data_IF_529052932733
#
_entry.id   IF_529052932733
#
_cell.length_a   1.000
_cell.length_b   1.000
_cell.length_c   1.000
_cell.angle_alpha   90.00
_cell.angle_beta   90.00
_cell.angle_gamma   90.00
#
_symmetry.space_group_name_H-M   'P 1'
#
loop_
_entity.id
_entity.type
_entity.pdbx_description
1 polymer ?
#
# COMPACT_ATOMS: atom_id res chain seq x y z
N UNK A 1 5.07 16.81 -19.98
CA UNK A 1 4.81 16.32 -19.02
C UNK A 1 4.13 14.96 -19.55
N UNK A 2 4.24 13.62 -19.46
CA UNK A 2 3.40 12.53 -19.77
C UNK A 2 2.49 11.99 -18.74
N UNK A 3 0.81 12.31 -18.78
CA UNK A 3 0.08 12.19 -17.68
C UNK A 3 0.34 10.31 -17.75
N UNK A 4 0.97 10.31 -16.49
CA UNK A 4 0.39 8.72 -15.91
C UNK A 4 -0.94 8.73 -15.00
N UNK A 5 -1.46 7.59 -15.87
CA UNK A 5 -2.57 6.73 -15.81
C UNK A 5 -1.77 5.70 -14.90
N UNK A 6 -2.92 5.62 -13.02
CA UNK A 6 -3.07 4.75 -12.71
C UNK A 6 -4.35 3.58 -12.87
N UNK A 7 -3.56 2.31 -12.89
CA UNK A 7 -4.82 1.51 -12.25
C UNK A 7 -4.64 0.88 -11.18
N UNK A 8 -5.57 1.15 -10.30
CA UNK A 8 -5.61 0.33 -9.08
C UNK A 8 -6.20 -1.14 -8.62
N UNK A 9 -5.50 -1.70 -8.74
CA UNK A 9 -5.96 -3.28 -8.89
C UNK A 9 -6.72 -3.85 -7.28
N UNK A 10 -7.24 -4.16 -7.09
CA UNK A 10 -8.11 -4.51 -5.38
C UNK A 10 -7.70 -6.42 -5.88
N UNK A 11 -8.12 -7.27 -6.72
CA UNK A 11 -7.79 -8.23 -7.00
C UNK A 11 -8.93 -9.42 -5.77
N UNK A 12 -8.74 -10.60 -5.21
CA UNK A 12 -9.66 -11.13 -4.55
C UNK A 12 -9.43 -11.52 -3.57
N UNK A 13 -8.23 -11.05 -3.15
CA UNK A 13 -7.54 -11.40 -1.59
C UNK A 13 -8.40 -10.77 -0.75
N UNK A 14 -9.07 -11.40 0.58
CA UNK A 14 -9.52 -10.67 1.68
C UNK A 14 -8.86 -11.97 2.98
N UNK A 15 -7.22 -12.04 3.35
CA UNK A 15 -7.03 -12.64 4.38
C UNK A 15 -5.68 -11.52 4.43
N UNK A 16 -5.11 -11.69 5.70
CA UNK A 16 -4.11 -11.05 6.69
C UNK A 16 -3.97 -11.69 7.54
N UNK A 17 -2.40 -11.43 7.87
CA UNK A 17 -1.64 -12.14 8.98
C UNK A 17 -2.00 -11.09 10.22
N UNK A 18 -2.72 -10.12 10.11
CA UNK A 18 -3.22 -8.93 11.56
C UNK A 18 -4.09 -9.00 11.85
N UNK A 19 -4.54 -8.69 12.75
CA UNK A 19 -6.19 -8.73 13.28
C UNK A 19 -6.39 -7.58 13.64
N UNK A 20 -6.27 -6.33 13.59
CA UNK A 20 -6.41 -4.93 13.91
C UNK A 20 -7.77 -4.67 14.57
N UNK A 21 -8.10 -4.30 15.55
CA UNK A 21 -9.26 -3.87 16.12
C UNK A 21 -10.24 -3.10 15.04
N UNK A 22 -9.67 -2.15 14.56
CA UNK A 22 -10.00 -1.04 13.49
C UNK A 22 -10.11 -0.75 12.07
N UNK A 23 -9.62 -2.47 11.47
CA UNK A 23 -9.48 -2.84 10.20
C UNK A 23 -11.07 -3.48 9.85
N UNK A 24 -11.97 -3.05 8.69
CA UNK A 24 -13.09 -3.06 8.45
C UNK A 24 -12.87 -4.25 7.38
N UNK A 25 -11.66 -5.09 7.26
CA UNK A 25 -11.80 -6.00 6.06
C UNK A 25 -11.40 -7.36 6.68
N UNK A 26 -9.90 -8.05 6.46
CA UNK A 26 -9.58 -9.44 6.50
C UNK A 26 -8.86 -9.28 7.76
N UNK A 27 -9.07 -10.53 8.97
CA UNK A 27 -8.63 -10.33 9.95
C UNK A 27 -8.09 -11.62 10.43
N UNK A 28 -7.88 -12.56 8.99
CA UNK A 28 -8.26 -14.17 8.78
C UNK A 28 -6.44 -14.48 8.03
N UNK A 29 -5.96 -15.83 8.17
CA UNK A 29 -5.00 -16.48 7.25
C UNK A 29 -6.28 -16.82 5.95
N UNK A 30 -5.97 -16.98 4.74
CA UNK A 30 -6.77 -17.12 3.71
C UNK A 30 -6.85 -18.86 3.87
N UNK A 31 -7.22 -19.35 3.37
CA UNK A 31 -7.58 -21.14 2.52
C UNK A 31 -6.39 -21.18 1.36
N UNK A 32 -5.87 -22.31 0.94
CA UNK A 32 -5.19 -22.75 -0.09
C UNK A 32 -5.96 -22.16 -1.31
N UNK A 33 -7.40 -22.61 -1.24
CA UNK A 33 -8.02 -22.44 -2.74
C UNK A 33 -8.34 -20.62 -2.20
N UNK A 34 -8.64 -20.30 -1.32
CA UNK A 34 -9.03 -18.79 -1.88
C UNK A 34 -7.25 -18.28 -2.05
N UNK A 35 -6.17 -18.51 -1.76
CA UNK A 35 -4.90 -18.10 -2.29
C UNK A 35 -4.61 -17.96 -4.00
N UNK A 36 -4.95 -19.69 -3.98
CA UNK A 36 -4.99 -19.87 -5.21
C UNK A 36 -5.67 -18.93 -6.80
N UNK A 37 -6.89 -18.90 -6.21
CA UNK A 37 -8.23 -17.97 -6.55
C UNK A 37 -7.33 -17.08 -7.21
N UNK A 38 -7.21 -16.21 -6.17
CA UNK A 38 -6.19 -14.79 -6.02
C UNK A 38 -5.11 -14.81 -7.10
N UNK A 39 -4.30 -15.86 -6.72
CA UNK A 39 -2.74 -15.76 -7.50
C UNK A 39 -3.35 -15.48 -9.08
N UNK A 40 -4.36 -16.64 -9.37
CA UNK A 40 -4.90 -17.00 -10.86
C UNK A 40 -5.49 -15.61 -11.61
N UNK A 41 -5.74 -14.95 -10.50
CA UNK A 41 -6.67 -13.81 -10.48
C UNK A 41 -5.36 -12.57 -10.79
N UNK A 42 -4.47 -12.28 -10.16
CA UNK A 42 -3.50 -11.30 -10.49
C UNK A 42 -2.41 -11.85 -11.47
N UNK A 43 -2.53 -12.97 -12.31
CA UNK A 43 -1.29 -13.33 -13.02
C UNK A 43 -2.67 -13.18 -14.60
N UNK A 44 -3.52 -13.19 -14.16
CA UNK A 44 -4.59 -12.87 -15.71
C UNK A 44 -4.13 -11.50 -16.07
N UNK A 45 -4.62 -10.20 -14.94
CA UNK A 45 -4.23 -8.84 -14.89
C UNK A 45 -2.97 -9.27 -15.81
N UNK A 46 -1.58 -9.65 -15.47
CA UNK A 46 -0.60 -9.38 -15.84
C UNK A 46 -0.38 -10.13 -16.95
N UNK A 47 -0.64 -11.20 -17.88
CA UNK A 47 -0.88 -11.70 -18.94
C UNK A 47 -1.81 -10.98 -19.80
N UNK A 48 -2.78 -10.53 -19.57
CA UNK A 48 -3.68 -9.40 -20.31
C UNK A 48 -3.05 -8.10 -20.56
N UNK A 49 -1.92 -7.23 -19.68
CA UNK A 49 -1.40 -6.13 -19.97
C UNK A 49 -0.38 -6.17 -20.93
N UNK A 50 0.62 -7.44 -20.62
CA UNK A 50 1.65 -7.82 -21.35
C UNK A 50 1.15 -8.54 -23.16
N UNK A 51 -0.12 -8.85 -23.49
CA UNK A 51 -0.64 -9.54 -24.45
C UNK A 51 -1.12 -8.15 -25.09
N UNK A 52 -1.39 -7.13 -24.70
CA UNK A 52 -1.94 -5.39 -25.21
C UNK A 52 -0.70 -4.92 -24.94
N UNK A 53 0.32 -4.77 -24.62
CA UNK A 53 1.50 -4.01 -24.46
C UNK A 53 1.65 -2.56 -25.86
N UNK A 54 1.47 -3.47 -26.73
CA UNK A 54 1.54 -2.42 -27.83
C UNK A 54 0.21 -1.35 -28.26
N UNK A 55 -0.98 -1.79 -27.50
CA UNK A 55 -1.90 -0.83 -27.49
C UNK A 55 -1.82 0.61 -26.50
N UNK A 56 -0.88 0.30 -25.46
CA UNK A 56 -0.63 1.34 -24.79
C UNK A 56 0.56 2.14 -25.38
N UNK A 57 -0.20 3.56 -25.37
CA UNK A 57 1.04 4.97 -25.54
C UNK A 57 1.19 5.69 -24.76
N UNK A 58 0.74 5.74 -23.04
CA UNK A 58 0.74 6.20 -21.77
C UNK A 58 1.43 5.47 -21.13
N UNK A 59 2.08 5.77 -19.91
CA UNK A 59 3.02 5.36 -19.27
C UNK A 59 1.80 5.06 -17.88
N UNK A 60 1.68 3.98 -17.38
CA UNK A 60 0.96 3.68 -16.14
C UNK A 60 1.46 3.16 -15.09
N UNK A 61 1.15 3.31 -14.29
CA UNK A 61 1.33 3.49 -12.76
C UNK A 61 0.32 2.36 -11.62
N UNK A 62 0.83 1.34 -11.49
CA UNK A 62 0.27 0.14 -11.23
C UNK A 62 0.19 0.17 -9.37
N UNK A 63 -0.73 0.56 -8.59
CA UNK A 63 -1.42 0.06 -7.40
C UNK A 63 -1.99 -1.38 -7.17
N UNK A 64 -1.22 -2.31 -6.22
CA UNK A 64 -1.95 -3.74 -5.87
C UNK A 64 -2.53 -3.15 -4.65
N UNK A 65 -3.34 -2.87 -4.02
CA UNK A 65 -4.01 -2.63 -2.74
C UNK A 65 -5.55 -3.40 -2.23
N UNK A 66 -5.33 -4.83 -2.21
CA UNK A 66 -6.10 -5.59 -1.55
C UNK A 66 -6.97 -5.24 -0.20
N UNK A 67 -8.29 -6.02 -0.18
CA UNK A 67 -8.53 -6.13 1.21
C UNK A 67 -7.99 -7.18 2.46
N UNK A 68 -6.42 -7.43 2.16
CA UNK A 68 -6.32 -8.26 3.13
C UNK A 68 -4.33 -7.66 2.87
N UNK A 69 -3.22 -8.60 3.15
CA UNK A 69 -2.16 -8.42 3.55
C UNK A 69 -1.47 -9.13 2.27
N UNK A 70 -0.65 -8.48 0.85
CA UNK A 70 -0.62 -8.99 -0.26
C UNK A 70 0.86 -9.53 -0.31
N UNK A 71 1.78 -9.00 0.07
CA UNK A 71 3.21 -8.85 0.44
C UNK A 71 3.62 -9.86 1.17
N UNK A 72 3.26 -10.42 1.87
CA UNK A 72 3.47 -11.99 2.51
C UNK A 72 3.27 -12.86 1.44
N UNK A 73 3.06 -13.13 0.47
CA UNK A 73 2.85 -13.88 -0.27
C UNK A 73 3.29 -13.75 -1.76
N UNK A 74 3.81 -14.94 -1.91
CA UNK A 74 5.40 -14.93 -3.07
C UNK A 74 5.13 -14.54 -4.25
N UNK A 75 3.58 -15.13 -4.45
CA UNK A 75 3.22 -14.80 -6.00
C UNK A 75 2.82 -13.47 -6.62
N UNK A 76 3.08 -12.21 -5.24
CA UNK A 76 2.72 -10.75 -5.80
C UNK A 76 3.85 -10.32 -6.33
N UNK A 77 5.31 -10.85 -5.27
CA UNK A 77 6.33 -10.37 -5.90
C UNK A 77 7.09 -10.33 -7.36
N UNK A 78 6.04 -11.82 -7.43
CA UNK A 78 6.90 -12.64 -8.90
C UNK A 78 6.02 -11.70 -9.77
N UNK A 79 4.48 -11.62 -10.08
CA UNK A 79 3.79 -10.87 -10.62
C UNK A 79 3.91 -9.54 -11.06
N UNK A 80 4.70 -8.91 -9.54
CA UNK A 80 5.06 -7.06 -9.44
C UNK A 80 6.32 -7.16 -10.39
N UNK A 81 7.05 -7.98 -10.32
CA UNK A 81 8.69 -7.80 -10.97
C UNK A 81 8.18 -8.52 -12.18
N UNK A 82 7.13 -9.28 -13.11
CA UNK A 82 6.79 -9.38 -14.50
C UNK A 82 6.14 -7.99 -14.79
N UNK A 83 5.17 -7.18 -13.82
CA UNK A 83 4.49 -5.52 -14.19
C UNK A 83 6.08 -5.16 -14.28
N UNK A 84 6.90 -4.70 -13.65
CA UNK A 84 7.84 -4.04 -13.64
C UNK A 84 8.45 -3.71 -15.14
N UNK A 85 8.93 -5.12 -15.60
CA UNK A 85 9.95 -5.26 -17.04
C UNK A 85 8.62 -4.97 -18.24
N UNK A 86 7.25 -4.26 -18.02
CA UNK A 86 6.27 -3.99 -19.11
C UNK A 86 7.17 -2.74 -19.51
N UNK A 87 7.53 -2.12 -20.56
CA UNK A 87 8.00 -0.78 -21.18
C UNK A 87 6.89 0.35 -20.80
N UNK A 88 5.44 -0.02 -20.75
CA UNK A 88 4.63 1.26 -20.39
C UNK A 88 4.56 1.45 -18.80
N UNK A 89 4.94 0.44 -18.21
CA UNK A 89 4.84 0.69 -16.41
C UNK A 89 6.04 1.33 -16.10
N UNK A 90 5.40 2.66 -15.51
CA UNK A 90 6.64 3.74 -14.85
C UNK A 90 6.71 2.92 -13.31
N UNK A 91 5.83 2.80 -13.12
CA UNK A 91 5.83 2.39 -11.39
C UNK A 91 4.64 1.22 -10.72
N UNK A 92 4.96 0.10 -10.43
CA UNK A 92 4.37 -0.92 -9.60
C UNK A 92 4.52 -0.69 -8.20
N UNK A 93 3.37 -0.75 -7.28
CA UNK A 93 3.78 -0.63 -5.92
C UNK A 93 1.95 -1.19 -5.38
N UNK A 94 2.23 -2.03 -3.99
CA UNK A 94 1.53 -2.32 -2.80
C UNK A 94 1.26 -1.71 -2.14
N UNK A 95 0.06 -1.73 -1.15
CA UNK A 95 -0.13 -0.91 -0.59
C UNK A 95 -0.39 -2.82 0.83
N UNK A 96 0.79 -2.17 2.52
CA UNK A 96 1.75 -2.99 2.91
C UNK A 96 1.27 -2.93 4.45
N UNK A 97 1.00 -3.46 5.06
CA UNK A 97 1.65 -4.12 6.59
C UNK A 97 2.71 -3.60 7.00
N UNK A 98 3.67 -4.11 5.80
CA UNK A 98 5.06 -4.35 5.86
C UNK A 98 5.51 -5.15 7.01
N UNK A 99 5.05 -6.59 7.32
CA UNK A 99 5.23 -7.37 8.03
C UNK A 99 6.02 -8.65 7.19
N UNK A 100 6.38 -8.67 6.17
CA UNK A 100 7.51 -9.27 5.49
C UNK A 100 9.26 -9.29 6.17
N UNK A 101 9.64 -10.20 6.16
CA UNK A 101 11.24 -9.31 5.63
C UNK A 101 11.91 -9.15 4.41
N UNK A 102 12.26 -7.53 4.48
CA UNK A 102 12.44 -6.73 3.35
C UNK A 102 13.72 -6.79 2.41
N UNK A 103 14.35 -7.64 3.20
CA UNK A 103 15.85 -8.57 2.50
C UNK A 103 15.44 -9.62 1.69
N UNK A 104 14.82 -10.62 2.31
CA UNK A 104 14.44 -12.17 1.38
C UNK A 104 13.48 -11.31 0.32
N UNK A 105 12.48 -10.44 0.40
CA UNK A 105 11.68 -10.02 -0.67
C UNK A 105 12.11 -9.41 -1.76
N UNK A 106 13.30 -8.51 -1.46
CA UNK A 106 14.18 -7.99 -2.19
C UNK A 106 14.95 -8.95 -3.31
N UNK A 107 15.29 -9.48 -2.59
CA UNK A 107 16.58 -10.66 -3.49
C UNK A 107 15.21 -11.27 -4.36
N UNK A 108 14.10 -12.17 -3.81
CA UNK A 108 13.51 -12.52 -4.78
C UNK A 108 12.50 -11.97 -5.68
N UNK A 109 11.95 -10.34 -5.53
CA UNK A 109 11.84 -9.19 -6.64
C UNK A 109 13.14 -8.94 -7.59
N UNK A 110 14.07 -9.12 -7.07
CA UNK A 110 15.30 -8.98 -8.26
C UNK A 110 15.31 -9.95 -8.97
N UNK A 111 15.64 -11.58 -8.37
CA UNK A 111 15.85 -12.58 -8.86
C UNK A 111 14.62 -13.12 -10.00
N UNK A 112 13.08 -12.44 -9.94
CA UNK A 112 12.35 -12.54 -11.07
C UNK A 112 12.27 -11.63 -11.61
N UNK A 113 13.64 -10.76 -11.45
CA UNK A 113 13.65 -9.72 -12.90
C UNK A 113 13.30 -8.08 -12.57
N UNK A 114 12.08 -8.01 -11.42
CA UNK A 114 12.21 -6.83 -10.89
C UNK A 114 13.08 -5.37 -11.39
N UNK A 115 12.23 -4.64 -11.67
CA UNK A 115 13.19 -3.55 -11.41
C UNK A 115 12.48 -2.87 -10.32
N UNK A 116 14.03 -2.50 -9.24
CA UNK A 116 13.74 -1.61 -7.70
C UNK A 116 13.31 -0.05 -8.49
N UNK A 117 13.73 0.47 -9.20
CA UNK A 117 13.69 1.85 -9.65
C UNK A 117 11.91 2.13 -9.79
N UNK A 118 11.20 0.86 -10.15
CA UNK A 118 9.84 1.24 -10.19
C UNK A 118 9.24 0.96 -9.36
N UNK A 119 9.75 0.17 -8.28
CA UNK A 119 9.30 -0.48 -6.93
C UNK A 119 8.24 0.41 -5.99
N UNK A 120 7.21 0.56 -5.31
CA UNK A 120 6.54 1.90 -4.52
C UNK A 120 5.67 0.59 -3.59
N UNK A 121 6.03 1.58 -2.75
CA UNK A 121 5.80 1.05 -1.05
C UNK A 121 4.92 1.56 -0.57
N UNK A 122 3.56 1.36 -0.24
CA UNK A 122 2.60 1.99 0.37
C UNK A 122 2.47 1.31 2.20
N UNK A 123 3.20 1.34 2.96
CA UNK A 123 3.09 0.92 4.24
C UNK A 123 2.73 1.87 5.07
N UNK A 124 1.99 0.93 5.75
CA UNK A 124 0.58 1.45 7.09
C UNK A 124 1.04 0.70 8.41
N UNK A 125 1.61 1.78 9.51
CA UNK A 125 1.93 1.29 10.69
C UNK A 125 0.65 0.73 11.65
N UNK A 126 0.95 -0.16 11.97
CA UNK A 126 -0.59 -0.99 13.13
C UNK A 126 0.28 -0.77 14.25
N UNK A 127 -0.26 0.13 15.17
CA UNK A 127 0.50 0.30 16.38
C UNK A 127 0.06 -0.92 17.58
N UNK A 128 -0.99 -1.43 17.08
CA UNK A 128 -1.75 -3.02 17.99
C UNK A 128 -0.84 -3.97 18.03
N UNK A 129 -0.21 -3.89 17.22
CA UNK A 129 1.01 -5.44 16.58
C UNK A 129 2.08 -5.17 16.40
N UNK A 130 2.93 -3.63 15.48
CA UNK A 130 3.62 -3.68 15.57
C UNK A 130 4.64 -2.79 16.37
N UNK A 131 5.88 -2.59 16.89
CA UNK A 131 6.97 -1.71 17.19
C UNK A 131 7.14 -0.73 16.55
N UNK A 132 7.21 0.66 16.71
CA UNK A 132 7.46 1.41 15.74
C UNK A 132 9.20 1.52 15.43
N UNK A 133 10.15 0.84 16.55
CA UNK A 133 11.20 0.91 16.11
C UNK A 133 11.79 -0.18 14.42
N UNK A 134 10.89 -1.44 15.22
CA UNK A 134 11.07 -2.37 14.37
C UNK A 134 10.19 -2.32 12.67
N UNK A 135 9.15 -1.19 12.70
CA UNK A 135 8.97 -0.77 11.30
C UNK A 135 9.90 0.17 10.79
N UNK A 136 10.65 1.17 11.84
CA UNK A 136 11.27 1.91 11.04
C UNK A 136 12.19 1.60 10.37
N UNK A 137 13.10 0.15 10.93
CA UNK A 137 14.48 -0.34 10.38
C UNK A 137 13.76 -0.72 8.84
N UNK A 138 12.79 -1.08 9.28
CA UNK A 138 12.24 -1.97 8.02
C UNK A 138 11.87 -0.84 6.42
N UNK A 139 11.77 0.39 7.13
CA UNK A 139 11.50 1.19 6.33
C UNK A 139 12.81 1.98 5.70
N UNK A 140 13.79 2.12 6.61
CA UNK A 140 14.92 2.79 6.77
C UNK A 140 15.70 1.57 5.25
N UNK A 141 15.39 0.37 5.58
CA UNK A 141 16.21 -0.48 4.56
C UNK A 141 15.63 -0.59 3.24
N UNK A 142 14.60 -0.30 3.07
CA UNK A 142 13.51 0.14 1.79
C UNK A 142 13.83 1.03 1.79
N UNK A 143 14.24 2.08 1.90
CA UNK A 143 14.78 3.33 1.13
C UNK A 143 16.48 3.73 0.97
N UNK A 144 16.93 2.73 1.90
CA UNK A 144 18.59 2.86 1.45
C UNK A 144 18.39 1.85 0.17
N UNK A 145 17.79 0.68 -0.48
CA UNK A 145 18.08 0.03 -1.53
C UNK A 145 17.18 0.42 -2.70
N UNK A 146 16.56 2.32 -2.48
CA UNK A 146 16.40 2.89 -3.33
C UNK A 146 14.57 2.59 -3.94
N UNK A 147 14.07 1.82 -2.78
CA UNK A 147 12.54 1.88 -3.17
C UNK A 147 11.52 2.91 -2.59
N UNK A 148 11.37 2.96 -3.27
CA UNK A 148 10.11 4.76 -2.93
C UNK A 148 9.09 3.95 -2.10
N UNK A 149 8.91 4.68 -0.76
CA UNK A 149 8.20 4.41 0.01
C UNK A 149 7.15 5.66 0.81
N UNK A 150 5.89 5.59 1.23
CA UNK A 150 5.17 6.33 2.12
C UNK A 150 4.41 5.58 3.05
N UNK A 151 4.82 6.13 4.51
CA UNK A 151 4.03 5.58 5.66
C UNK A 151 3.12 6.52 5.75
N UNK A 152 1.78 5.11 6.37
CA UNK A 152 0.27 5.66 6.77
C UNK A 152 0.34 5.10 8.05
N UNK A 153 -0.88 5.72 8.99
CA UNK A 153 -1.21 5.47 10.30
C UNK A 153 -2.41 5.48 10.38
N UNK A 154 -3.41 5.01 10.91
CA UNK A 154 -5.03 5.26 12.02
C UNK A 154 -4.23 6.09 12.82
N UNK A 155 -5.19 7.11 12.40
CA UNK A 155 -5.67 8.29 13.49
C UNK A 155 -6.00 7.71 14.56
N UNK A 156 -5.95 6.63 15.24
CA UNK A 156 -6.07 6.29 16.32
C UNK A 156 -5.65 7.28 17.64
N UNK A 157 -6.54 7.85 18.67
CA UNK A 157 -6.36 8.16 19.69
C UNK A 157 -4.88 8.13 20.79
N UNK A 158 -5.32 6.64 20.98
CA UNK A 158 -4.82 5.81 21.90
C UNK A 158 -3.12 5.47 21.40
N UNK A 159 -3.09 5.63 19.97
CA UNK A 159 -2.01 5.22 19.66
C UNK A 159 -0.87 6.84 19.34
N UNK A 160 -1.05 7.85 19.69
CA UNK A 160 -0.48 9.30 19.22
C UNK A 160 1.09 9.22 19.74
N UNK A 161 1.10 8.47 20.50
CA UNK A 161 2.63 8.79 21.09
C UNK A 161 3.58 7.48 20.46
N UNK A 162 3.08 6.61 20.15
CA UNK A 162 3.76 6.04 19.16
C UNK A 162 4.04 5.82 17.86
N UNK A 163 2.62 6.67 17.15
CA UNK A 163 2.76 7.35 15.77
C UNK A 163 3.49 8.41 16.16
N UNK A 164 4.13 9.15 17.12
CA UNK A 164 4.66 10.21 17.23
C UNK A 164 6.73 9.54 17.24
N UNK A 165 6.86 8.81 18.17
CA UNK A 165 7.76 7.77 18.15
C UNK A 165 8.10 7.19 16.79
N UNK A 166 7.14 6.37 16.03
CA UNK A 166 7.66 6.13 14.62
C UNK A 166 8.20 7.40 13.81
N UNK A 167 7.79 8.84 13.45
CA UNK A 167 7.79 9.86 12.90
C UNK A 167 9.26 10.16 13.49
N UNK A 168 9.68 10.37 14.56
CA UNK A 168 10.76 10.44 15.02
C UNK A 168 12.07 9.22 14.37
N UNK A 169 11.71 8.14 14.26
CA UNK A 169 12.48 7.13 13.79
C UNK A 169 12.54 7.29 12.39
N UNK A 170 11.84 7.76 11.80
CA UNK A 170 11.36 7.82 10.02
C UNK A 170 12.67 8.76 9.46
N UNK A 171 13.17 7.78 8.09
CA UNK A 171 13.95 9.00 7.06
C UNK A 171 13.11 10.04 6.88
N UNK A 172 14.53 10.92 6.88
CA UNK A 172 12.87 12.44 6.53
C UNK A 172 12.62 12.45 5.16
N UNK A 173 13.49 11.43 4.25
CA UNK A 173 12.98 11.46 2.81
C UNK A 173 11.25 10.55 3.15
N UNK A 174 10.92 9.76 3.97
CA UNK A 174 9.58 9.43 3.94
C UNK A 174 8.69 10.06 4.71
N UNK A 175 7.50 10.37 4.11
CA UNK A 175 6.47 11.28 4.00
C UNK A 175 5.29 10.19 5.28
N UNK A 176 5.34 10.69 6.72
CA UNK A 176 4.59 9.86 7.41
C UNK A 176 3.03 10.51 7.19
N UNK A 177 1.41 10.00 6.79
CA UNK A 177 0.50 10.59 6.49
C UNK A 177 -0.17 9.56 7.57
N UNK A 178 -1.66 10.87 7.92
CA UNK A 178 -2.53 10.11 8.92
C UNK A 178 -3.85 9.90 8.80
N UNK A 179 -4.57 8.58 8.39
CA UNK A 179 -5.69 9.10 7.58
C UNK A 179 -6.67 9.05 9.18
N UNK A 180 -8.03 9.50 9.73
CA UNK A 180 -9.17 9.28 10.87
C UNK A 180 -9.44 7.93 10.72
N UNK A 181 -9.38 7.46 11.53
CA UNK A 181 -10.12 6.56 12.29
C UNK A 181 -11.24 6.07 12.12
N UNK A 182 -12.00 5.33 11.33
CA UNK A 182 -13.09 4.59 11.14
C UNK A 182 -14.07 3.92 12.23
N UNK A 183 -14.91 4.39 12.77
CA UNK A 183 -15.34 3.48 14.09
C UNK A 183 -15.08 3.94 15.29
N UNK A 184 -14.41 5.14 15.42
CA UNK A 184 -13.74 5.37 16.22
C UNK A 184 -15.05 5.82 17.71
N UNK A 185 -16.18 5.80 16.77
CA UNK A 185 -17.39 6.34 17.97
C UNK A 185 -18.11 8.13 18.46
N UNK A 186 -16.87 8.52 18.15
CA UNK A 186 -17.21 9.81 18.73
C UNK A 186 -15.92 10.55 17.68
N UNK A 187 -16.21 12.23 17.65
CA UNK A 187 -15.40 13.28 16.79
C UNK A 187 -14.05 12.97 18.15
N UNK A 188 -13.13 13.23 17.14
CA UNK A 188 -11.61 13.72 17.74
C UNK A 188 -11.62 14.69 18.64
N UNK A 189 -11.37 14.95 19.84
CA UNK A 189 -11.08 16.30 20.57
C UNK A 189 -9.95 17.27 19.66
N UNK A 190 -9.97 18.43 20.70
CA UNK A 190 -9.38 19.33 19.98
C UNK A 190 -7.99 18.98 20.24
N UNK A 191 -7.32 18.63 21.38
CA UNK A 191 -6.39 18.21 22.01
C UNK A 191 -5.66 16.96 21.03
N UNK A 192 -6.83 15.75 20.46
CA UNK A 192 -6.11 15.04 19.55
C UNK A 192 -6.13 15.32 18.42
N UNK A 193 -6.83 16.60 17.54
CA UNK A 193 -6.56 16.72 16.47
C UNK A 193 -5.16 17.81 16.31
N UNK A 194 -5.16 18.49 17.24
CA UNK A 194 -3.83 19.17 17.37
C UNK A 194 -2.77 18.45 17.73
N UNK A 195 -2.63 16.94 18.12
CA UNK A 195 -1.45 16.01 18.20
C UNK A 195 -1.39 15.26 16.47
N UNK A 196 -2.36 15.05 15.83
CA UNK A 196 -1.78 14.65 14.78
C UNK A 196 -1.73 15.56 13.44
N UNK A 197 -2.06 16.51 13.50
CA UNK A 197 -1.64 17.76 12.68
C UNK A 197 -0.06 18.25 12.93
N UNK A 198 0.37 18.03 14.35
CA UNK A 198 1.77 18.20 14.40
C UNK A 198 2.62 17.19 14.23
N UNK A 199 1.97 16.19 13.41
CA UNK A 199 2.54 14.72 13.03
C UNK A 199 2.61 14.72 11.34
N UNK A 200 1.26 15.32 11.11
CA UNK A 200 1.18 15.39 9.47
C UNK A 200 0.36 16.37 9.46
N UNK A 201 0.87 17.49 8.33
CA UNK A 201 0.23 18.49 8.57
C UNK A 201 -1.33 18.69 7.34
N UNK A 202 -1.35 17.76 6.86
CA UNK A 202 -2.64 17.08 6.10
C UNK A 202 -3.51 16.80 6.28
N UNK A 203 -3.54 16.28 7.72
CA UNK A 203 -4.67 15.85 8.69
C UNK A 203 -6.01 16.81 8.74
N UNK A 204 -5.79 17.36 8.25
CA UNK A 204 -6.70 18.48 8.23
C UNK A 204 -7.84 18.39 7.10
N UNK A 205 -7.57 17.39 6.03
CA UNK A 205 -7.81 17.26 5.42
C UNK A 205 -9.08 16.04 5.77
N UNK A 206 -8.73 15.26 6.74
CA UNK A 206 -9.76 14.36 6.86
C UNK A 206 -11.45 14.91 8.24
N UNK A 207 -10.92 16.09 8.11
CA UNK A 207 -12.11 16.89 8.38
C UNK A 207 -13.06 17.70 7.61
N UNK A 208 -11.86 18.78 6.39
CA UNK A 208 -12.71 19.57 5.82
C UNK A 208 -12.56 19.42 4.34
N UNK A 209 -12.15 18.30 4.03
CA UNK A 209 -12.37 17.63 2.46
C UNK A 209 -14.13 17.11 2.50
N UNK A 210 -14.86 17.81 1.83
CA UNK A 210 -16.03 17.33 1.62
C UNK A 210 -15.89 16.14 0.86
N UNK A 211 -16.76 14.73 1.26
CA UNK A 211 -16.35 13.61 0.31
C UNK A 211 -16.45 13.73 -1.22
N UNK A 212 -15.24 13.52 -1.39
CA UNK A 212 -15.34 14.06 -3.32
C UNK A 212 -16.44 13.24 -3.45
N UNK A 213 -16.84 13.46 -4.84
CA UNK A 213 -17.82 13.24 -5.69
C UNK A 213 -16.66 12.28 -6.38
N UNK A 214 -16.70 10.40 -6.41
CA UNK A 214 -15.70 9.77 -7.04
C UNK A 214 -16.05 9.84 -8.43
N UNK A 215 -16.72 10.94 -9.02
CA UNK A 215 -16.83 11.50 -10.36
C UNK A 215 -15.60 12.29 -11.05
N UNK A 216 -14.90 12.42 -10.02
CA UNK A 216 -13.63 13.34 -10.01
C UNK A 216 -12.05 13.14 -10.20
N UNK A 217 -12.11 11.41 -9.68
CA UNK A 217 -10.78 10.60 -10.27
C UNK A 217 -10.96 10.11 -11.11
N UNK A 218 -11.12 11.23 -12.62
CA UNK A 218 -11.02 10.35 -13.99
C UNK A 218 -9.64 9.71 -13.92
N UNK A 219 -8.52 10.00 -13.58
CA UNK A 219 -7.35 9.32 -13.73
C UNK A 219 -7.16 7.91 -13.34
N UNK A 220 -7.60 7.80 -12.37
CA UNK A 220 -7.55 6.34 -11.82
C UNK A 220 -8.66 5.09 -12.59
N UNK A 221 -8.05 4.02 -12.85
CA UNK A 221 -8.89 2.78 -13.15
C UNK A 221 -8.82 2.02 -11.93
N UNK A 222 -10.25 1.15 -11.40
CA UNK A 222 -10.33 0.48 -10.74
C UNK A 222 -10.84 -0.83 -11.33
N UNK A 223 -9.74 -1.84 -10.88
CA UNK A 223 -9.92 -3.66 -11.17
C UNK A 223 -9.85 -4.29 -10.24
N UNK A 224 -11.26 -4.77 -10.62
CA UNK A 224 -11.47 -6.11 -9.61
C UNK A 224 -10.56 -7.36 -10.25
N UNK A 225 -10.92 -8.66 -9.28
CA UNK A 225 -10.26 -9.78 -9.78
C UNK A 225 -11.14 -10.63 -11.01
N UNK A 226 -12.57 -9.70 -11.30
CA UNK A 226 -13.15 -10.49 -11.96
C UNK A 226 -12.88 -9.55 -13.73
N UNK A 227 -11.95 -8.51 -13.73
CA UNK A 227 -11.56 -7.42 -14.73
C UNK A 227 -12.61 -6.34 -14.93
N UNK A 228 -13.24 -6.07 -13.92
CA UNK A 228 -14.04 -4.99 -13.33
C UNK A 228 -13.61 -4.03 -13.23
#
# INVERSE_FOLDING_TARGET
MTQIREIQYRGSLKSCNYACSYCPFAKRPGSRRELEKDEAALRRLVLGLSERASAFKEKLGILIAPYGEALIHSYYWKEMAALSRLFFVEAVGAQTNLSFQPERCLEYYEKEGGELRKLRIWATFHPEIEQPQVFAEKCRYLSERGVRLSVGAVGNPEAIADIRKLADLLPENIYLWINRMDGLGRPCTREEKKGFLELDPWFFREFFWPKADASLCGSRLFLEADGR
#
